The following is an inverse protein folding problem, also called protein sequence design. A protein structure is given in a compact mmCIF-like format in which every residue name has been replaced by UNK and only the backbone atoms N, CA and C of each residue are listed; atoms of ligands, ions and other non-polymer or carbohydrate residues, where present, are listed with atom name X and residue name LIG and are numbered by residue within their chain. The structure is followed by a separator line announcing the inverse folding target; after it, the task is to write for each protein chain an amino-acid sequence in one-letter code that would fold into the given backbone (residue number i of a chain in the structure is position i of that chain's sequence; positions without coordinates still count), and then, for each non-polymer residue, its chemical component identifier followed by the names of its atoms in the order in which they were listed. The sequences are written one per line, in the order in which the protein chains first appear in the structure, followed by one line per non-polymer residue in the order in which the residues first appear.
data_IF_957429582971
#
_entry.id   IF_957429582971
#
_cell.length_a   1.000
_cell.length_b   1.000
_cell.length_c   1.000
_cell.angle_alpha   90.00
_cell.angle_beta   90.00
_cell.angle_gamma   90.00
#
_symmetry.space_group_name_H-M   'P 1'
#
loop_
_entity.id
_entity.type
_entity.pdbx_description
1 polymer ?
#
# COMPACT_ATOMS: atom_id res chain seq x y z
N UNK A 1 12.26 -7.38 -16.57
CA UNK A 1 12.86 -6.25 -15.55
C UNK A 1 12.37 -5.27 -15.58
N UNK A 2 11.33 -4.62 -14.43
CA UNK A 2 10.66 -3.72 -14.64
C UNK A 2 11.66 -1.86 -14.25
N UNK A 3 11.60 -1.52 -14.76
CA UNK A 3 12.65 -0.10 -14.75
C UNK A 3 11.53 0.70 -14.11
N UNK A 4 12.38 1.30 -13.39
CA UNK A 4 11.47 2.37 -12.65
C UNK A 4 11.52 3.94 -13.17
N UNK A 5 11.26 3.56 -14.66
CA UNK A 5 11.06 4.82 -15.78
C UNK A 5 9.63 4.04 -16.20
N UNK A 6 9.03 5.21 -16.88
CA UNK A 6 7.95 5.59 -17.36
C UNK A 6 7.78 6.62 -18.54
N UNK A 7 7.82 6.10 -19.64
CA UNK A 7 7.61 7.25 -20.68
C UNK A 7 6.44 8.22 -20.64
N UNK A 8 6.38 9.10 -20.70
CA UNK A 8 5.21 10.06 -20.83
C UNK A 8 5.44 11.31 -22.08
N UNK A 9 4.45 10.98 -22.95
CA UNK A 9 4.19 11.53 -24.51
C UNK A 9 4.53 12.65 -24.08
N UNK A 10 3.84 13.65 -23.01
CA UNK A 10 3.36 14.81 -23.03
C UNK A 10 3.17 15.29 -21.38
N UNK A 11 3.75 15.84 -20.62
CA UNK A 11 3.65 16.35 -19.04
C UNK A 11 3.00 18.16 -19.02
N UNK A 12 1.96 18.11 -18.42
CA UNK A 12 1.38 19.36 -17.62
C UNK A 12 2.83 20.03 -16.70
N UNK A 13 3.34 20.79 -17.43
CA UNK A 13 3.87 21.90 -16.34
C UNK A 13 3.41 21.63 -15.05
N UNK A 14 4.42 21.27 -13.84
CA UNK A 14 4.36 21.09 -12.48
C UNK A 14 4.49 22.75 -11.92
N UNK A 15 3.69 23.25 -11.04
CA UNK A 15 3.77 24.71 -10.38
C UNK A 15 3.63 24.50 -9.08
N UNK A 16 4.59 25.08 -8.73
CA UNK A 16 4.82 25.14 -7.16
C UNK A 16 6.41 24.95 -7.10
N UNK A 17 7.06 24.47 -5.65
CA UNK A 17 8.13 24.10 -5.79
C UNK A 17 7.72 22.24 -5.60
N UNK A 18 9.11 21.97 -6.57
CA UNK A 18 8.92 20.30 -6.63
C UNK A 18 9.35 19.95 -5.22
N UNK A 19 8.90 18.78 -4.34
CA UNK A 19 9.25 17.64 -3.33
C UNK A 19 10.73 17.57 -3.43
N UNK A 20 11.95 17.92 -2.47
CA UNK A 20 12.79 17.47 -2.40
C UNK A 20 13.41 15.83 -2.71
N UNK A 21 12.35 14.88 -2.24
CA UNK A 21 12.43 13.76 -2.85
C UNK A 21 11.29 13.34 -3.18
N UNK A 22 11.15 12.06 -3.83
CA UNK A 22 9.84 11.35 -4.25
C UNK A 22 8.92 11.31 -3.00
N UNK A 23 7.73 11.24 -2.34
CA UNK A 23 6.94 10.07 -1.57
C UNK A 23 7.53 8.95 -1.72
N UNK A 24 6.98 8.33 -0.32
CA UNK A 24 7.25 7.15 0.62
C UNK A 24 5.86 6.40 -0.92
N UNK A 25 5.97 5.18 -0.98
CA UNK A 25 4.89 4.43 -1.82
C UNK A 25 4.20 3.47 -0.79
N UNK A 26 3.01 3.99 -0.91
CA UNK A 26 2.33 3.11 0.59
C UNK A 26 2.50 1.25 0.14
N UNK A 27 2.69 0.72 1.47
CA UNK A 27 2.90 -0.23 1.36
C UNK A 27 1.90 -1.70 0.41
N UNK A 28 2.74 -1.63 -0.41
CA UNK A 28 2.19 -3.02 -1.42
C UNK A 28 2.86 -4.15 -1.06
N UNK A 29 2.07 -5.64 -1.31
CA UNK A 29 2.58 -6.48 -1.93
C UNK A 29 2.05 -7.15 -3.42
N UNK A 30 3.23 -7.75 -4.02
CA UNK A 30 3.03 -8.44 -4.95
C UNK A 30 2.46 -7.41 -6.21
N UNK A 31 2.97 -5.81 -5.79
CA UNK A 31 2.47 -4.88 -6.48
C UNK A 31 1.24 -4.47 -6.56
N UNK A 32 0.30 -5.62 -5.90
CA UNK A 32 -0.73 -3.90 -5.22
C UNK A 32 -0.71 -3.57 -4.10
N UNK A 33 -1.52 -2.12 -3.80
CA UNK A 33 -1.84 -1.34 -2.74
C UNK A 33 -2.16 -2.77 -1.67
N UNK A 34 -1.43 -2.74 -0.08
CA UNK A 34 -2.19 -3.61 1.20
C UNK A 34 -3.46 -3.00 0.93
N UNK A 35 -4.48 -3.81 1.52
CA UNK A 35 -5.77 -2.68 2.26
C UNK A 35 -5.62 -2.52 3.67
N UNK A 36 -6.15 -1.35 4.22
CA UNK A 36 -5.77 -0.94 5.01
C UNK A 36 -6.78 -1.88 6.24
N UNK A 37 -6.03 -2.80 7.74
CA UNK A 37 -6.80 -3.61 8.67
C UNK A 37 -7.21 -2.60 9.35
N UNK A 38 -9.01 -2.69 9.13
CA UNK A 38 -10.37 -1.80 10.06
C UNK A 38 -10.10 -2.29 11.11
N UNK A 39 -10.85 -3.67 11.35
CA UNK A 39 -10.95 -4.14 12.78
C UNK A 39 -10.47 -5.68 12.78
N UNK A 40 -9.83 -6.40 13.80
CA UNK A 40 -10.27 -7.40 14.05
C UNK A 40 -11.46 -8.16 14.62
N UNK A 41 -11.87 -9.11 13.83
CA UNK A 41 -13.38 -9.92 13.76
C UNK A 41 -12.99 -10.78 15.08
N UNK A 42 -11.97 -11.64 14.70
CA UNK A 42 -11.38 -13.10 15.88
C UNK A 42 -10.29 -12.87 15.91
N UNK A 43 -9.48 -13.15 17.03
CA UNK A 43 -9.13 -13.48 17.58
C UNK A 43 -8.79 -15.00 18.48
N UNK A 44 -7.50 -15.89 18.12
CA UNK A 44 -7.12 -16.76 18.71
C UNK A 44 -5.78 -17.36 19.07
N UNK A 45 -5.14 -18.02 19.87
CA UNK A 45 -3.98 -18.33 20.37
C UNK A 45 -3.87 -19.66 20.48
N UNK A 46 -3.01 -20.25 19.42
CA UNK A 46 -2.91 -22.06 19.56
C UNK A 46 -1.44 -21.93 19.38
N UNK A 47 -1.01 -22.94 20.57
CA UNK A 47 0.47 -23.41 20.69
C UNK A 47 1.71 -21.99 20.55
N UNK A 48 1.01 -21.02 21.36
CA UNK A 48 1.88 -19.93 21.12
C UNK A 48 1.94 -19.18 20.43
N UNK A 49 1.04 -18.65 19.31
CA UNK A 49 1.26 -18.11 17.83
C UNK A 49 -0.57 -17.76 17.78
N UNK A 50 -0.51 -16.53 17.65
CA UNK A 50 -1.83 -15.81 17.26
C UNK A 50 -1.79 -15.76 16.00
N UNK A 51 -3.74 -16.24 16.00
CA UNK A 51 -4.28 -16.28 14.79
C UNK A 51 -5.16 -15.22 14.59
N UNK A 52 -5.24 -14.08 14.10
CA UNK A 52 -6.49 -13.20 13.91
C UNK A 52 -6.89 -12.93 12.73
N UNK A 53 -7.79 -13.10 12.85
CA UNK A 53 -9.16 -12.75 11.17
C UNK A 53 -9.50 -10.98 11.28
N UNK A 54 -9.15 -10.49 10.29
CA UNK A 54 -9.08 -9.15 10.09
C UNK A 54 -10.09 -8.61 9.15
N UNK A 55 -11.16 -8.15 9.27
CA UNK A 55 -12.15 -6.98 8.66
C UNK A 55 -11.19 -5.62 8.13
N UNK A 56 -10.99 -6.02 6.56
CA UNK A 56 -10.28 -4.93 5.90
C UNK A 56 -11.13 -4.05 5.12
N UNK A 57 -10.65 -2.52 5.57
CA UNK A 57 -11.35 -1.44 4.69
C UNK A 57 -11.79 -1.58 3.37
N UNK A 58 -13.16 -0.95 2.95
CA UNK A 58 -13.29 -1.86 1.58
C UNK A 58 -13.36 -2.71 1.00
N UNK A 59 -13.64 -3.79 2.25
CA UNK A 59 -13.04 -5.39 1.21
C UNK A 59 -14.51 -5.81 2.07
N UNK A 60 -15.41 -6.97 1.63
CA UNK A 60 -16.41 -7.27 2.13
C UNK A 60 -16.33 -8.24 3.07
#
# INVERSE_FOLDING_TARGET
RIHDVFHVGLLKPFRGEPPAAPPALPPTFDGRLLPEPEKVLKAQLRRGVWYVFIGWAGLP
#
